data_IF_733192584240
#
_entry.id   IF_733192584240
#
_cell.length_a   1.000
_cell.length_b   1.000
_cell.length_c   1.000
_cell.angle_alpha   90.00
_cell.angle_beta   90.00
_cell.angle_gamma   90.00
#
_symmetry.space_group_name_H-M   'P 1'
#
loop_
_entity.id
_entity.type
_entity.pdbx_description
1 polymer ?
#
# COMPACT_ATOMS: atom_id res chain seq x y z
N UNK A 1 -49.90 2.13 2.92
CA UNK A 1 -48.56 1.96 2.26
C UNK A 1 -47.83 2.79 3.16
N UNK A 2 -46.61 1.72 3.84
CA UNK A 2 -46.07 2.22 4.97
C UNK A 2 -44.57 2.12 4.80
N UNK A 3 -43.32 3.41 5.09
CA UNK A 3 -42.10 3.12 4.53
C UNK A 3 -41.44 2.06 5.18
N UNK A 4 -40.63 1.13 4.61
CA UNK A 4 -39.78 0.33 5.14
C UNK A 4 -39.00 0.78 6.20
N UNK A 5 -38.75 1.16 7.14
CA UNK A 5 -37.72 1.51 8.04
C UNK A 5 -37.32 -0.07 8.31
N UNK A 6 -35.91 0.09 7.34
CA UNK A 6 -34.79 -1.05 7.50
C UNK A 6 -34.43 -1.28 8.90
N UNK A 7 -34.85 -1.88 9.56
CA UNK A 7 -34.49 -2.12 11.15
C UNK A 7 -32.63 -2.37 10.96
N UNK A 8 -31.95 -1.24 11.63
CA UNK A 8 -30.43 -1.90 11.40
C UNK A 8 -30.20 -2.23 12.87
N UNK A 9 -30.67 -3.46 12.45
CA UNK A 9 -30.29 -5.19 13.72
C UNK A 9 -28.66 -4.86 14.46
N UNK A 10 -28.83 -3.69 15.02
CA UNK A 10 -27.59 -3.50 16.03
C UNK A 10 -26.87 -5.59 16.43
N UNK A 11 -26.23 -5.76 15.95
CA UNK A 11 -25.78 -7.20 16.59
C UNK A 11 -25.23 -6.56 17.46
N UNK A 12 -26.16 -7.21 18.59
CA UNK A 12 -24.73 -6.68 20.28
C UNK A 12 -23.88 -8.23 19.99
N UNK A 13 -22.54 -7.43 19.61
CA UNK A 13 -21.37 -8.03 19.64
C UNK A 13 -20.87 -7.96 20.87
N UNK A 14 -20.07 -9.61 21.60
CA UNK A 14 -19.43 -9.50 22.47
C UNK A 14 -18.05 -9.13 22.70
N UNK A 15 -17.80 -7.85 21.59
CA UNK A 15 -16.65 -7.43 21.90
C UNK A 15 -16.14 -6.19 22.50
N UNK A 16 -15.06 -6.29 23.29
CA UNK A 16 -14.25 -5.44 24.34
C UNK A 16 -13.22 -4.91 23.31
N UNK A 17 -13.25 -3.27 23.51
CA UNK A 17 -12.57 -2.45 22.63
C UNK A 17 -11.61 -1.19 23.68
N UNK A 18 -10.77 -1.00 23.10
CA UNK A 18 -10.31 -0.10 23.91
C UNK A 18 -9.11 1.17 22.93
N UNK A 19 -9.21 2.02 23.54
CA UNK A 19 -8.35 3.13 22.43
C UNK A 19 -6.90 3.57 23.23
N UNK A 20 -5.91 3.66 22.84
CA UNK A 20 -4.61 3.74 23.81
C UNK A 20 -3.65 5.23 22.92
N UNK A 21 -3.83 6.05 24.39
CA UNK A 21 -2.97 6.82 24.25
C UNK A 21 -1.59 7.06 24.71
N UNK A 22 -0.45 7.74 24.27
CA UNK A 22 1.10 7.41 24.63
C UNK A 22 0.97 9.02 25.60
N UNK A 23 1.52 8.77 26.86
CA UNK A 23 2.24 9.48 27.46
C UNK A 23 3.65 9.46 27.76
N UNK A 24 5.00 10.00 27.24
CA UNK A 24 6.25 9.65 27.21
C UNK A 24 6.70 10.42 28.32
N UNK A 25 8.14 10.62 29.04
CA UNK A 25 8.63 11.29 29.93
C UNK A 25 9.34 12.78 29.07
N UNK A 26 9.37 12.05 28.04
CA UNK A 26 10.46 13.44 26.88
C UNK A 26 9.96 13.81 25.61
N UNK A 27 9.86 14.66 25.23
CA UNK A 27 9.21 15.32 23.94
C UNK A 27 10.72 14.36 22.82
N UNK A 28 9.81 13.58 21.92
CA UNK A 28 10.34 13.29 21.27
C UNK A 28 9.37 13.05 19.78
N UNK A 29 9.83 13.09 18.59
CA UNK A 29 9.50 13.12 16.74
C UNK A 29 9.14 11.08 16.86
N UNK A 30 9.76 10.28 17.76
CA UNK A 30 10.19 8.90 17.51
C UNK A 30 10.01 8.31 18.74
N UNK A 31 9.06 7.55 19.68
CA UNK A 31 8.65 6.73 20.58
C UNK A 31 8.94 5.44 20.60
N UNK A 32 9.39 3.99 21.51
CA UNK A 32 9.61 3.42 21.45
C UNK A 32 9.21 2.63 22.08
N UNK A 33 8.01 2.01 22.64
CA UNK A 33 7.04 1.28 24.03
C UNK A 33 6.86 -0.18 23.99
N UNK A 34 7.69 -0.76 24.61
CA UNK A 34 7.46 -2.12 24.60
C UNK A 34 5.70 -2.72 25.18
N UNK A 35 5.46 -3.21 24.56
CA UNK A 35 3.78 -3.04 24.61
C UNK A 35 3.68 -4.76 25.75
N UNK A 36 4.25 -5.45 25.40
CA UNK A 36 4.43 -6.89 25.98
C UNK A 36 6.03 -7.87 25.89
N UNK A 37 6.45 -8.65 26.70
CA UNK A 37 7.30 -9.54 26.71
C UNK A 37 7.26 -10.12 25.86
N UNK A 38 5.96 -10.83 26.22
CA UNK A 38 5.49 -12.56 25.30
C UNK A 38 4.21 -11.84 25.10
N UNK A 39 3.79 -12.33 23.21
CA UNK A 39 2.35 -12.38 22.91
C UNK A 39 1.89 -13.97 23.75
N UNK A 40 0.46 -13.62 24.09
CA UNK A 40 -0.85 -14.18 24.60
C UNK A 40 -1.44 -15.03 23.49
N UNK A 41 -0.91 -15.85 22.72
CA UNK A 41 -1.80 -16.30 21.39
C UNK A 41 -0.89 -17.31 20.57
N UNK A 42 -1.85 -18.02 19.72
CA UNK A 42 -1.46 -19.33 19.55
C UNK A 42 -1.04 -19.12 18.27
N UNK A 43 -1.34 -18.28 17.42
CA UNK A 43 -0.94 -18.05 16.31
C UNK A 43 -1.57 -16.34 15.36
N UNK A 44 -0.80 -15.50 14.42
CA UNK A 44 -1.50 -14.78 14.05
C UNK A 44 -1.39 -13.93 12.97
N UNK A 45 -2.26 -13.61 12.36
CA UNK A 45 -1.60 -12.72 10.61
C UNK A 45 -2.09 -11.53 11.19
N UNK A 46 -0.84 -11.18 10.60
CA UNK A 46 0.11 -9.35 10.72
C UNK A 46 0.06 -9.07 9.07
N UNK A 47 -0.35 -7.06 9.11
CA UNK A 47 -0.20 -6.80 7.54
C UNK A 47 0.92 -5.83 8.11
N UNK A 48 1.93 -5.88 7.37
CA UNK A 48 3.39 -5.48 7.72
C UNK A 48 3.60 -4.85 6.21
N UNK A 49 4.25 -3.03 6.57
CA UNK A 49 4.69 -2.39 5.35
C UNK A 49 6.01 -2.54 4.76
N UNK A 50 5.54 -3.36 3.64
CA UNK A 50 7.28 -4.08 3.14
C UNK A 50 7.31 -2.73 1.63
N UNK A 51 6.49 -2.23 1.57
CA UNK A 51 7.20 -0.58 0.81
C UNK A 51 6.24 0.79 1.13
N UNK A 52 6.64 1.86 0.39
CA UNK A 52 6.11 3.20 0.97
C UNK A 52 4.55 2.65 0.48
N UNK A 53 3.89 2.15 -0.30
CA UNK A 53 2.90 2.24 -0.77
C UNK A 53 2.29 0.56 -0.85
N UNK A 54 2.61 -0.51 -0.05
CA UNK A 54 2.24 -1.86 -0.30
C UNK A 54 2.64 -2.21 1.22
N UNK A 55 1.85 -3.48 1.81
CA UNK A 55 1.75 -3.94 2.72
C UNK A 55 1.80 -5.62 2.28
N UNK A 56 2.00 -6.32 3.10
CA UNK A 56 2.24 -7.82 2.81
C UNK A 56 2.07 -8.57 3.98
N UNK A 57 1.05 -9.82 4.10
CA UNK A 57 0.50 -10.11 5.20
C UNK A 57 1.53 -11.26 5.46
N UNK A 58 1.77 -11.50 6.67
CA UNK A 58 3.05 -12.58 7.86
C UNK A 58 2.18 -13.21 8.63
N UNK A 59 2.81 -14.17 8.95
CA UNK A 59 2.04 -15.52 9.62
C UNK A 59 3.32 -15.79 10.82
N UNK A 60 2.62 -15.37 12.27
CA UNK A 60 3.58 -16.43 13.10
C UNK A 60 2.81 -16.77 14.46
N UNK A 61 3.60 -17.25 15.45
CA UNK A 61 3.15 -17.21 16.87
C UNK A 61 4.09 -16.82 18.12
N UNK A 62 4.60 -15.59 17.71
CA UNK A 62 5.87 -15.17 19.10
C UNK A 62 6.06 -13.86 18.24
N UNK A 63 6.45 -12.99 19.30
CA UNK A 63 6.73 -11.19 19.00
C UNK A 63 7.88 -11.44 17.38
N UNK A 64 8.86 -12.21 17.85
CA UNK A 64 9.67 -12.60 16.57
C UNK A 64 9.64 -12.83 15.47
N UNK A 65 7.93 -13.27 14.77
CA UNK A 65 7.39 -13.47 13.43
C UNK A 65 6.73 -12.25 13.28
N UNK A 66 6.57 -10.95 14.64
CA UNK A 66 6.05 -9.99 13.52
C UNK A 66 6.98 -9.32 13.09
N UNK A 67 6.50 -8.83 11.92
CA UNK A 67 7.48 -7.56 10.77
C UNK A 67 7.55 -6.53 11.38
N UNK A 68 8.62 -5.97 11.44
CA UNK A 68 9.11 -4.23 11.25
C UNK A 68 7.46 -3.17 10.99
N UNK A 69 7.42 -2.56 11.04
CA UNK A 69 6.16 -1.69 10.25
C UNK A 69 4.79 -2.67 10.17
N UNK A 70 4.53 -3.22 10.89
CA UNK A 70 3.40 -3.89 11.13
C UNK A 70 1.72 -2.76 11.78
N UNK A 71 1.36 -2.50 10.74
CA UNK A 71 0.01 -1.60 10.52
C UNK A 71 -1.48 -2.31 11.30
N UNK A 72 -1.64 -3.59 11.01
CA UNK A 72 -2.36 -4.61 11.62
C UNK A 72 -1.96 -5.90 12.32
N UNK A 73 -2.84 -6.34 13.39
CA UNK A 73 -2.49 -7.46 13.88
C UNK A 73 -3.67 -8.30 14.25
N UNK A 74 -3.82 -9.32 13.91
CA UNK A 74 -4.79 -10.32 14.14
C UNK A 74 -4.86 -11.31 15.01
N UNK A 75 -4.44 -11.79 16.27
CA UNK A 75 -4.16 -12.88 17.22
C UNK A 75 -5.51 -13.74 17.57
N UNK A 76 -5.31 -15.18 17.05
CA UNK A 76 -5.92 -16.09 17.97
C UNK A 76 -4.97 -16.36 19.72
N UNK A 77 -6.17 -15.62 20.60
CA UNK A 77 -5.76 -16.10 21.95
C UNK A 77 -5.79 -17.27 22.13
N UNK A 78 -5.02 -17.34 23.42
CA UNK A 78 -4.94 -18.92 23.84
C UNK A 78 -6.19 -19.36 24.87
N UNK A 79 -6.25 -20.61 25.16
CA UNK A 79 -7.19 -21.22 25.88
C UNK A 79 -8.98 -21.08 25.65
N UNK A 80 -8.66 -20.76 24.33
CA UNK A 80 -9.90 -20.85 23.25
C UNK A 80 -10.80 -19.09 23.73
N UNK A 81 -9.80 -18.12 24.12
CA UNK A 81 -10.39 -16.78 24.89
C UNK A 81 -10.84 -16.09 23.37
N UNK A 82 -10.78 -16.53 22.12
CA UNK A 82 -11.38 -15.70 20.74
C UNK A 82 -9.90 -15.05 19.91
N UNK A 83 -10.28 -14.35 19.86
CA UNK A 83 -9.61 -13.32 18.90
C UNK A 83 -9.19 -11.49 19.29
N UNK A 84 -7.99 -11.48 19.28
CA UNK A 84 -8.09 -9.98 19.45
C UNK A 84 -6.92 -9.25 17.77
N UNK A 85 -8.07 -8.26 17.82
CA UNK A 85 -7.50 -7.22 16.32
C UNK A 85 -6.38 -5.87 17.31
N UNK A 86 -5.36 -5.88 17.30
CA UNK A 86 -4.65 -4.72 17.16
C UNK A 86 -4.01 -4.00 16.05
N UNK A 87 -4.63 -2.61 16.08
CA UNK A 87 -4.81 -1.59 15.45
C UNK A 87 -3.92 -0.47 15.31
N UNK A 88 -2.65 -0.20 15.29
CA UNK A 88 -2.56 0.78 14.95
C UNK A 88 -2.75 2.07 14.30
N UNK A 89 -2.72 3.36 14.61
CA UNK A 89 -3.60 3.81 13.94
C UNK A 89 -2.71 4.92 13.70
N UNK A 90 -3.61 5.43 12.27
CA UNK A 90 -2.32 6.86 11.91
C UNK A 90 -3.37 8.47 12.44
N UNK A 91 -3.09 9.17 13.01
CA UNK A 91 -3.36 9.98 13.83
C UNK A 91 -3.38 11.77 12.83
N UNK A 92 -3.08 12.49 13.21
CA UNK A 92 -2.62 14.18 12.43
C UNK A 92 -1.28 14.14 12.03
N UNK A 93 -0.60 14.05 13.29
CA UNK A 93 0.92 14.37 13.04
C UNK A 93 1.89 13.16 12.90
N UNK A 94 1.33 12.05 14.15
CA UNK A 94 1.82 10.60 14.42
C UNK A 94 1.39 9.73 13.60
N UNK A 95 2.14 8.84 13.11
CA UNK A 95 1.63 7.67 12.84
C UNK A 95 2.17 6.57 13.69
N UNK A 96 1.37 5.31 14.06
CA UNK A 96 1.99 4.05 15.10
C UNK A 96 2.06 3.10 14.59
N UNK A 97 3.04 2.00 14.34
CA UNK A 97 3.30 0.71 13.77
C UNK A 97 3.93 -0.41 14.99
N UNK A 98 3.47 -1.84 14.69
CA UNK A 98 3.95 -2.70 15.65
C UNK A 98 5.38 -3.42 15.55
N UNK A 99 6.17 -3.56 15.76
CA UNK A 99 7.39 -4.61 15.11
C UNK A 99 7.90 -5.19 16.65
N UNK A 100 8.24 -6.79 16.10
CA UNK A 100 8.71 -7.77 16.61
C UNK A 100 10.45 -7.69 17.29
N UNK A 101 10.69 -8.09 17.95
CA UNK A 101 12.22 -8.86 18.77
C UNK A 101 12.72 -9.52 18.85
N UNK A 102 13.96 -10.09 18.45
CA UNK A 102 14.59 -11.60 18.51
C UNK A 102 14.28 -12.09 20.17
N UNK A 103 13.98 -11.25 20.85
CA UNK A 103 13.74 -11.94 22.19
C UNK A 103 12.02 -12.64 22.62
N UNK A 104 10.92 -11.86 21.08
CA UNK A 104 9.54 -12.43 21.50
C UNK A 104 9.08 -11.89 21.65
N UNK A 105 9.33 -10.04 22.05
CA UNK A 105 8.84 -8.72 22.74
C UNK A 105 8.27 -8.08 21.53
N UNK A 106 7.33 -7.64 21.77
CA UNK A 106 6.04 -6.79 20.79
C UNK A 106 6.52 -5.15 21.49
N UNK A 107 6.60 -4.73 19.93
CA UNK A 107 7.25 -2.82 20.34
C UNK A 107 5.88 -2.03 19.48
N UNK A 108 5.26 -0.91 20.48
CA UNK A 108 4.68 -0.28 19.53
C UNK A 108 5.50 1.11 19.06
N UNK A 109 5.67 1.52 18.20
CA UNK A 109 6.59 2.58 17.62
C UNK A 109 5.25 3.57 16.87
N UNK A 110 6.02 4.67 17.84
CA UNK A 110 4.90 5.96 17.56
C UNK A 110 5.40 6.89 17.02
N UNK A 111 5.79 7.68 15.44
CA UNK A 111 6.30 8.42 15.44
C UNK A 111 5.77 9.76 14.20
N UNK A 112 6.47 10.78 13.92
CA UNK A 112 6.08 11.73 13.01
C UNK A 112 7.10 11.80 11.84
N UNK A 113 8.15 10.95 12.22
CA UNK A 113 8.78 11.18 10.79
C UNK A 113 9.32 12.31 10.01
N UNK A 114 8.97 12.98 11.37
CA UNK A 114 9.77 14.78 10.97
C UNK A 114 10.84 15.19 12.21
N UNK A 115 11.74 15.61 12.25
CA UNK A 115 12.60 16.01 13.69
C UNK A 115 12.08 16.92 14.18
N UNK A 116 11.45 18.02 13.89
CA UNK A 116 10.91 19.58 14.10
C UNK A 116 9.56 19.09 14.84
N UNK A 117 8.49 17.85 14.20
CA UNK A 117 7.31 17.83 14.76
C UNK A 117 7.90 16.63 16.06
N UNK A 118 7.92 17.10 17.38
CA UNK A 118 7.83 16.14 18.53
C UNK A 118 6.50 16.36 19.37
N UNK A 119 6.17 14.96 20.32
CA UNK A 119 5.48 15.44 21.17
C UNK A 119 5.64 14.34 22.33
N UNK A 120 4.85 15.14 23.77
CA UNK A 120 5.33 13.87 24.79
C UNK A 120 4.03 13.07 25.06
N UNK A 121 2.89 13.64 24.41
CA UNK A 121 1.21 12.86 24.17
C UNK A 121 1.15 13.31 23.01
N UNK A 122 0.79 11.82 22.27
CA UNK A 122 0.08 11.51 21.36
C UNK A 122 -1.39 10.48 21.54
N UNK A 123 -2.05 11.13 21.25
CA UNK A 123 -3.58 10.35 21.22
C UNK A 123 -3.84 9.49 20.56
N UNK A 124 -4.58 8.18 20.58
CA UNK A 124 -5.19 7.05 19.93
C UNK A 124 -3.83 7.13 18.80
N UNK A 125 -3.06 6.24 19.79
CA UNK A 125 -1.86 5.46 18.66
C UNK A 125 -2.23 4.05 18.77
N UNK A 126 -3.15 3.59 19.45
CA UNK A 126 -3.71 1.90 18.63
C UNK A 126 -5.00 2.04 19.35
N UNK A 127 -5.87 1.21 18.68
CA UNK A 127 -6.49 0.31 18.77
C UNK A 127 -6.58 -0.99 19.51
N UNK A 128 -7.26 -1.44 20.02
CA UNK A 128 -7.54 -3.64 20.80
C UNK A 128 -8.62 -3.52 20.86
N UNK A 129 -9.23 -4.33 19.94
CA UNK A 129 -10.59 -5.22 20.32
C UNK A 129 -10.46 -6.64 20.37
N UNK A 130 -11.33 -6.88 21.61
CA UNK A 130 -11.05 -8.71 21.14
C UNK A 130 -13.33 -9.17 21.31
N UNK A 131 -12.68 -10.80 20.46
CA UNK A 131 -13.80 -10.90 20.33
C UNK A 131 -13.98 -12.63 20.31
N UNK A 132 -15.32 -13.13 20.37
CA UNK A 132 -15.07 -15.04 19.79
C UNK A 132 -14.73 -15.15 18.55
N UNK A 133 -15.32 -13.74 17.43
CA UNK A 133 -15.11 -14.12 15.91
C UNK A 133 -13.49 -13.08 15.72
N UNK A 134 -12.97 -13.55 14.82
CA UNK A 134 -12.06 -12.67 14.14
C UNK A 134 -12.14 -11.34 13.40
N UNK A 135 -13.71 -11.61 12.56
CA UNK A 135 -13.81 -10.77 12.13
C UNK A 135 -15.43 -9.64 12.69
N UNK A 136 -15.54 -10.11 14.00
CA UNK A 136 -15.90 -9.26 15.08
C UNK A 136 -14.82 -8.31 15.59
N UNK A 137 -13.87 -8.85 15.94
CA UNK A 137 -12.52 -8.35 16.68
C UNK A 137 -12.30 -7.04 15.47
N UNK A 138 -12.63 -7.82 14.35
CA UNK A 138 -11.69 -6.08 13.33
C UNK A 138 -13.12 -5.82 13.24
N UNK A 139 -13.79 -5.72 12.79
CA UNK A 139 -15.31 -5.13 13.12
C UNK A 139 -15.26 -4.14 14.17
N UNK A 140 -15.12 -4.27 15.01
CA UNK A 140 -15.04 -3.26 16.61
C UNK A 140 -13.74 -2.68 16.78
N UNK A 141 -12.63 -3.01 16.38
CA UNK A 141 -11.28 -2.34 16.11
C UNK A 141 -11.72 -1.39 15.13
N UNK A 142 -12.17 -1.37 14.08
CA UNK A 142 -12.39 -0.67 13.39
C UNK A 142 -13.25 0.40 13.13
N UNK A 143 -14.69 -0.22 14.15
CA UNK A 143 -15.78 1.22 14.99
C UNK A 143 -15.24 2.12 15.91
N UNK A 144 -14.22 0.98 16.41
CA UNK A 144 -13.63 2.25 18.17
C UNK A 144 -12.36 3.18 17.13
N UNK A 145 -12.05 2.77 16.36
CA UNK A 145 -10.66 3.69 15.38
C UNK A 145 -11.58 4.59 15.02
N UNK A 146 -12.20 4.50 14.38
CA UNK A 146 -13.72 5.55 13.45
C UNK A 146 -13.68 6.37 14.35
N UNK A 147 -14.18 5.93 15.83
CA UNK A 147 -14.99 7.19 16.55
C UNK A 147 -13.55 8.00 17.20
N UNK A 148 -12.42 7.56 17.74
CA UNK A 148 -11.15 7.53 18.11
C UNK A 148 -10.58 8.67 17.36
N UNK A 149 -10.78 8.47 15.65
CA UNK A 149 -10.00 9.30 15.14
C UNK A 149 -10.98 10.05 14.84
N UNK A 150 -11.95 9.96 13.98
CA UNK A 150 -13.48 10.73 13.37
C UNK A 150 -13.07 11.33 11.43
N UNK A 151 -11.99 10.61 11.23
CA UNK A 151 -11.44 10.74 9.75
C UNK A 151 -11.75 10.16 8.96
N UNK A 152 -12.78 8.83 9.36
CA UNK A 152 -12.83 8.02 8.14
C UNK A 152 -14.63 7.55 8.50
N UNK A 153 -15.42 6.77 7.57
CA UNK A 153 -16.52 6.05 7.83
C UNK A 153 -16.44 4.98 7.22
N UNK A 154 -16.86 3.71 8.54
CA UNK A 154 -17.00 2.52 7.78
C UNK A 154 -17.54 2.13 6.66
N UNK A 155 -17.14 1.01 5.77
CA UNK A 155 -17.76 0.36 4.80
C UNK A 155 -19.13 0.48 4.41
N UNK A 156 -19.84 -0.30 5.56
CA UNK A 156 -21.23 -0.34 5.33
C UNK A 156 -21.88 1.17 5.53
N UNK A 157 -21.13 2.22 5.57
CA UNK A 157 -21.79 3.42 5.87
C UNK A 157 -21.36 4.57 4.78
N UNK A 158 -20.45 4.17 3.84
CA UNK A 158 -20.11 4.32 2.84
C UNK A 158 -20.97 4.61 1.16
N UNK A 159 -21.37 5.73 1.13
CA UNK A 159 -22.32 5.74 -0.25
C UNK A 159 -21.45 5.19 -1.42
N UNK A 160 -21.94 3.66 -2.41
CA UNK A 160 -21.47 3.47 -2.90
C UNK A 160 -21.53 4.33 -4.25
N UNK A 161 -20.81 4.71 -5.14
CA UNK A 161 -20.14 5.64 -5.80
C UNK A 161 -21.15 4.78 -7.83
N UNK A 162 -21.99 5.31 -8.32
CA UNK A 162 -22.56 5.21 -9.63
C UNK A 162 -21.68 4.26 -10.72
N UNK A 163 -20.18 5.21 -10.29
CA UNK A 163 -18.99 4.15 -11.14
C UNK A 163 -19.51 2.69 -10.72
N UNK A 164 -19.97 1.75 -9.77
CA UNK A 164 -19.64 0.80 -9.25
C UNK A 164 -20.58 -0.28 -9.73
N UNK A 165 -21.51 0.52 -10.05
CA UNK A 165 -22.63 -0.02 -11.02
C UNK A 165 -22.60 -0.17 -12.91
N UNK A 166 -21.39 -0.06 -13.03
CA UNK A 166 -20.86 0.44 -14.41
C UNK A 166 -19.95 -0.44 -14.80
N UNK A 167 -19.84 -1.32 -15.96
CA UNK A 167 -18.56 -1.36 -16.67
C UNK A 167 -17.92 -0.51 -17.13
N UNK A 168 -16.52 -0.65 -16.52
CA UNK A 168 -15.34 0.44 -17.04
C UNK A 168 -14.22 -0.49 -17.29
N UNK A 169 -12.90 0.05 -18.04
CA UNK A 169 -11.81 -0.36 -18.58
C UNK A 169 -10.74 0.04 -17.86
N UNK A 170 -9.57 -0.38 -17.42
CA UNK A 170 -8.45 -0.25 -17.43
C UNK A 170 -7.30 -0.33 -18.55
N UNK A 171 -6.27 0.44 -18.66
CA UNK A 171 -5.41 0.51 -19.26
C UNK A 171 -4.15 -0.37 -19.24
N UNK A 172 -4.08 -1.02 -18.59
CA UNK A 172 -3.02 -1.61 -17.77
C UNK A 172 -2.84 -2.77 -18.72
N UNK A 173 -3.79 -4.12 -18.73
CA UNK A 173 -3.63 -5.24 -19.50
C UNK A 173 -3.19 -5.06 -20.54
N UNK A 174 -3.69 -3.82 -21.48
CA UNK A 174 -3.98 -3.95 -22.45
C UNK A 174 -2.46 -3.21 -23.11
N UNK A 175 -1.77 -2.00 -22.60
CA UNK A 175 -1.03 -0.80 -22.90
C UNK A 175 0.26 -1.83 -21.83
N UNK A 176 0.19 -2.08 -20.84
CA UNK A 176 1.43 -1.67 -19.65
C UNK A 176 1.42 0.18 -19.86
N UNK A 177 2.84 -0.01 -19.26
CA UNK A 177 3.60 1.51 -20.02
C UNK A 177 3.17 2.31 -21.39
N UNK A 178 3.15 1.64 -22.16
CA UNK A 178 2.13 2.07 -23.54
C UNK A 178 1.34 2.68 -24.15
N UNK A 179 0.28 2.58 -22.84
CA UNK A 179 -0.75 3.70 -23.02
C UNK A 179 -0.16 4.65 -23.99
N UNK A 180 -1.14 4.91 -25.15
CA UNK A 180 -1.32 5.98 -25.90
C UNK A 180 -2.72 6.90 -25.97
N UNK A 181 -2.77 8.00 -26.27
CA UNK A 181 -4.29 8.70 -26.32
C UNK A 181 -5.35 7.92 -27.50
N UNK A 182 -4.34 7.29 -28.65
CA UNK A 182 -4.96 7.01 -29.72
C UNK A 182 -5.23 5.55 -29.06
N UNK A 183 -4.60 4.89 -28.59
CA UNK A 183 -4.67 3.60 -27.86
C UNK A 183 -6.18 3.42 -27.07
N UNK A 184 -6.31 4.43 -26.22
CA UNK A 184 -7.36 4.32 -25.83
C UNK A 184 -8.41 4.49 -26.27
N UNK A 185 -8.89 5.41 -27.32
CA UNK A 185 -9.80 5.72 -28.06
C UNK A 185 -10.29 4.43 -28.91
N UNK A 186 -9.02 3.70 -29.58
CA UNK A 186 -9.16 2.74 -30.15
C UNK A 186 -9.76 1.46 -29.51
N UNK A 187 -9.71 1.34 -28.15
CA UNK A 187 -9.35 0.89 -27.16
C UNK A 187 -11.68 0.56 -26.69
N UNK A 188 -11.90 1.77 -25.99
CA UNK A 188 -13.15 2.42 -25.79
C UNK A 188 -13.95 1.79 -27.40
N UNK A 189 -13.36 2.55 -28.61
CA UNK A 189 -14.61 2.16 -29.59
C UNK A 189 -14.23 0.96 -29.87
N UNK A 190 -13.55 -0.21 -29.31
CA UNK A 190 -13.56 -1.37 -29.67
C UNK A 190 -14.19 -1.98 -28.76
N UNK A 191 -14.64 -1.63 -27.47
CA UNK A 191 -15.36 -2.52 -26.61
C UNK A 191 -17.02 -2.08 -26.93
N UNK A 192 -17.12 -0.54 -26.97
CA UNK A 192 -18.62 -0.33 -27.47
C UNK A 192 -19.30 -1.21 -28.96
N UNK A 193 -18.23 -1.07 -29.93
CA UNK A 193 -18.94 -1.87 -31.29
C UNK A 193 -18.66 -3.64 -30.61
N UNK A 194 -17.71 -4.00 -30.03
CA UNK A 194 -18.08 -5.74 -29.10
C UNK A 194 -19.44 -5.99 -27.87
N UNK A 195 -19.70 -4.71 -28.25
CA UNK A 195 -21.49 -4.54 -26.98
C UNK A 195 -21.03 -4.52 -26.12
N UNK A 196 -19.85 -4.04 -25.28
CA UNK A 196 -19.79 -4.37 -23.87
C UNK A 196 -19.25 -2.26 -23.32
N UNK A 197 -19.88 -1.72 -23.72
CA UNK A 197 -19.17 0.06 -23.73
C UNK A 197 -18.74 0.03 -22.55
N UNK A 198 -17.40 0.65 -22.26
CA UNK A 198 -16.96 0.96 -20.76
C UNK A 198 -17.55 2.48 -20.96
N UNK A 199 -18.43 2.44 -19.36
CA UNK A 199 -18.75 3.56 -19.18
C UNK A 199 -18.25 4.62 -17.85
N UNK A 200 -16.35 4.46 -17.65
CA UNK A 200 -15.84 4.40 -17.42
C UNK A 200 -14.57 4.33 -17.53
N UNK A 201 -13.13 5.11 -17.53
CA UNK A 201 -11.66 4.17 -17.96
C UNK A 201 -10.75 4.94 -16.51
N UNK A 202 -9.99 4.39 -16.38
CA UNK A 202 -8.91 4.51 -15.81
C UNK A 202 -7.80 4.18 -16.94
N UNK A 203 -6.61 5.77 -16.90
CA UNK A 203 -5.97 5.78 -17.58
C UNK A 203 -4.68 5.03 -16.65
N UNK A 204 -3.89 3.90 -16.40
CA UNK A 204 -2.95 3.24 -15.59
C UNK A 204 -1.67 3.73 -15.92
N UNK A 205 -0.89 3.12 -15.48
CA UNK A 205 0.95 4.13 -15.83
C UNK A 205 1.14 3.93 -16.87
N UNK A 206 2.02 4.78 -17.28
CA UNK A 206 2.77 5.30 -18.57
C UNK A 206 2.51 6.18 -19.37
N UNK A 207 0.99 6.84 -19.37
CA UNK A 207 0.89 8.07 -19.65
C UNK A 207 1.71 9.30 -18.37
N UNK A 208 2.46 9.56 -17.49
CA UNK A 208 3.28 10.15 -16.98
C UNK A 208 4.33 10.07 -16.94
N UNK A 209 5.28 11.53 -16.85
CA UNK A 209 6.75 11.15 -16.48
C UNK A 209 6.64 11.80 -14.78
N UNK A 210 7.68 10.96 -14.07
CA UNK A 210 7.48 11.26 -13.06
C UNK A 210 9.16 11.31 -12.50
N UNK A 211 9.26 12.44 -11.75
CA UNK A 211 10.30 13.12 -11.16
C UNK A 211 10.96 12.93 -10.17
N UNK A 212 11.98 12.33 -9.63
CA UNK A 212 12.13 11.94 -8.42
C UNK A 212 12.42 12.86 -7.53
N UNK A 213 12.87 13.16 -6.08
CA UNK A 213 13.33 13.93 -5.29
C UNK A 213 14.83 13.91 -5.64
N UNK A 214 15.95 15.03 -5.46
CA UNK A 214 17.43 15.34 -6.15
C UNK A 214 18.08 13.62 -5.47
N UNK A 215 17.91 13.05 -4.30
CA UNK A 215 18.47 12.43 -3.66
C UNK A 215 18.67 10.80 -4.27
N UNK A 216 17.21 10.95 -5.11
CA UNK A 216 16.71 9.50 -5.99
C UNK A 216 17.00 9.29 -6.90
N UNK A 217 18.10 11.02 -7.86
CA UNK A 217 17.86 10.71 -9.28
C UNK A 217 19.34 10.59 -9.31
N UNK A 218 19.37 8.97 -10.17
CA UNK A 218 20.64 8.85 -10.44
C UNK A 218 22.29 9.90 -11.07
N UNK A 219 23.08 9.82 -10.27
CA UNK A 219 24.00 11.10 -10.50
C UNK A 219 24.62 10.80 -11.94
N UNK A 220 24.17 11.03 -12.85
CA UNK A 220 25.09 11.57 -13.71
C UNK A 220 26.23 12.26 -14.01
N UNK A 221 27.33 11.79 -13.87
CA UNK A 221 28.55 11.93 -14.56
C UNK A 221 28.49 13.31 -15.34
N UNK A 222 27.45 13.73 -16.03
CA UNK A 222 27.18 14.81 -16.60
C UNK A 222 26.51 15.95 -16.28
N UNK A 223 25.61 15.80 -15.33
CA UNK A 223 24.64 16.61 -14.86
C UNK A 223 25.30 17.93 -14.25
N UNK A 224 25.67 18.68 -14.31
CA UNK A 224 26.36 19.86 -14.02
C UNK A 224 24.96 21.04 -13.73
N UNK A 225 23.68 20.91 -14.59
CA UNK A 225 22.87 21.72 -14.66
C UNK A 225 21.47 20.72 -14.33
N UNK A 226 20.43 21.52 -13.60
CA UNK A 226 19.24 21.21 -13.19
C UNK A 226 18.37 20.46 -14.83
N UNK A 227 18.44 19.17 -14.49
CA UNK A 227 17.40 18.43 -15.85
C UNK A 227 16.54 19.57 -15.96
N UNK A 228 16.65 19.51 -17.37
CA UNK A 228 15.53 20.71 -18.10
C UNK A 228 13.85 19.53 -17.58
N UNK A 229 13.26 20.76 -17.11
CA UNK A 229 11.67 20.23 -17.40
C UNK A 229 11.25 19.83 -17.87
N UNK A 230 11.56 19.93 -19.31
CA UNK A 230 10.53 19.30 -20.10
C UNK A 230 11.84 18.21 -20.99
N UNK A 231 12.78 18.14 -20.47
CA UNK A 231 13.46 16.69 -21.09
C UNK A 231 12.54 15.42 -20.90
N UNK A 232 12.56 14.36 -21.70
CA UNK A 232 12.22 13.51 -21.98
C UNK A 232 12.78 12.17 -21.09
N UNK A 233 11.76 12.28 -20.11
CA UNK A 233 12.27 10.93 -19.03
C UNK A 233 11.84 9.86 -19.50
N UNK A 234 13.15 8.85 -20.25
CA UNK A 234 13.03 7.35 -20.97
C UNK A 234 12.81 6.61 -19.00
N UNK A 235 12.02 5.92 -19.21
CA UNK A 235 11.56 5.11 -17.97
C UNK A 235 12.41 3.78 -18.16
N UNK A 236 13.06 3.69 -16.76
CA UNK A 236 13.60 2.11 -16.95
C UNK A 236 12.96 1.35 -17.41
N UNK A 237 13.43 0.28 -18.01
CA UNK A 237 12.73 -1.30 -18.38
C UNK A 237 12.14 -1.80 -17.31
N UNK A 238 10.79 -1.26 -16.88
CA UNK A 238 9.84 -1.68 -15.71
C UNK A 238 9.33 -2.40 -16.83
N UNK A 239 9.50 -3.98 -16.17
CA UNK A 239 8.49 -4.92 -16.68
C UNK A 239 8.35 -5.68 -17.79
N UNK A 240 9.37 -5.87 -18.83
CA UNK A 240 9.20 -6.62 -20.20
C UNK A 240 8.63 -7.80 -19.50
N UNK A 241 7.31 -8.01 -20.02
CA UNK A 241 6.98 -10.09 -19.70
C UNK A 241 8.25 -11.05 -20.90
N UNK A 242 9.30 -10.47 -20.99
CA UNK A 242 10.15 -11.36 -21.94
C UNK A 242 10.75 -11.89 -20.61
N UNK A 243 11.76 -12.99 -20.63
CA UNK A 243 12.81 -13.23 -19.52
C UNK A 243 13.57 -12.22 -19.90
N UNK A 244 14.42 -12.02 -18.71
CA UNK A 244 15.68 -11.20 -19.13
C UNK A 244 16.56 -11.40 -19.96
N UNK A 245 17.41 -10.80 -20.37
CA UNK A 245 17.94 -11.47 -21.82
C UNK A 245 19.41 -11.80 -21.12
N UNK A 246 19.87 -12.69 -21.59
CA UNK A 246 20.80 -13.23 -21.39
C UNK A 246 21.09 -15.04 -20.72
N UNK A 247 22.03 -15.84 -20.62
CA UNK A 247 22.15 -17.16 -20.59
C UNK A 247 21.93 -17.49 -18.60
N UNK A 248 22.32 -16.68 -18.23
CA UNK A 248 22.50 -16.26 -16.30
C UNK A 248 20.90 -16.33 -15.87
N UNK A 249 20.30 -15.41 -16.16
CA UNK A 249 19.26 -14.69 -16.40
C UNK A 249 18.30 -15.89 -16.35
N UNK A 250 17.93 -16.20 -17.63
CA UNK A 250 17.08 -17.96 -17.84
C UNK A 250 17.19 -19.06 -17.06
N UNK A 251 18.95 -18.90 -16.48
CA UNK A 251 19.20 -19.48 -15.57
C UNK A 251 18.59 -19.80 -14.51
N UNK A 252 18.63 -18.36 -13.80
CA UNK A 252 18.37 -18.10 -12.37
C UNK A 252 16.45 -18.15 -12.65
N UNK A 253 16.06 -17.67 -13.29
CA UNK A 253 14.49 -17.47 -13.49
C UNK A 253 14.05 -19.04 -13.72
N UNK A 254 14.92 -19.89 -14.36
CA UNK A 254 14.56 -21.44 -13.94
C UNK A 254 14.25 -22.18 -12.86
N UNK A 255 15.58 -21.96 -12.82
CA UNK A 255 15.77 -22.17 -10.92
C UNK A 255 14.87 -21.65 -10.02
N UNK A 256 14.21 -20.41 -9.93
CA UNK A 256 13.46 -20.07 -9.45
C UNK A 256 11.81 -20.86 -9.61
N UNK A 257 11.47 -20.78 -10.87
CA UNK A 257 10.39 -21.88 -11.24
C UNK A 257 10.39 -23.00 -11.11
N UNK A 258 11.03 -23.43 -11.13
CA UNK A 258 11.25 -25.00 -11.48
C UNK A 258 11.83 -25.93 -10.00
N UNK A 259 12.62 -24.57 -9.15
CA UNK A 259 12.48 -25.65 -7.86
C UNK A 259 12.44 -24.64 -6.83
N UNK A 260 12.11 -23.44 -6.84
CA UNK A 260 11.99 -22.30 -5.35
C UNK A 260 10.69 -22.41 -5.38
N UNK A 261 9.91 -22.00 -6.95
CA UNK A 261 8.33 -21.62 -6.57
C UNK A 261 7.58 -23.03 -6.37
N UNK A 262 8.30 -24.20 -6.92
CA UNK A 262 7.38 -25.43 -7.07
C UNK A 262 7.62 -25.72 -5.47
N UNK A 263 8.66 -25.37 -4.57
CA UNK A 263 9.27 -25.98 -3.43
C UNK A 263 7.69 -25.60 -2.40
N UNK A 264 7.37 -26.91 -1.39
CA UNK A 264 6.29 -26.56 -0.13
C UNK A 264 7.13 -25.75 0.48
N UNK A 265 6.26 -25.28 0.85
CA UNK A 265 6.12 -24.14 2.52
C UNK A 265 6.65 -24.97 3.27
N UNK A 266 7.46 -24.29 3.97
CA UNK A 266 8.59 -25.15 4.97
C UNK A 266 8.45 -25.96 5.28
N UNK A 267 9.23 -26.64 4.14
CA UNK A 267 9.99 -27.74 3.06
C UNK A 267 11.37 -27.42 3.92
N UNK A 268 12.68 -28.55 4.13
CA UNK A 268 13.74 -28.26 3.92
C UNK A 268 14.07 -27.37 3.09
N UNK A 269 14.22 -27.94 1.82
CA UNK A 269 14.51 -26.57 0.57
C UNK A 269 14.17 -25.01 1.16
N UNK A 270 13.01 -25.17 1.52
CA UNK A 270 12.07 -23.60 1.81
C UNK A 270 13.06 -22.97 3.13
N UNK A 271 13.52 -24.15 4.00
CA UNK A 271 14.37 -23.53 5.26
C UNK A 271 15.51 -22.97 4.59
N UNK A 272 16.35 -23.45 4.10
CA UNK A 272 17.89 -23.96 3.37
C UNK A 272 17.25 -22.02 2.52
N UNK A 273 17.01 -22.09 1.61
CA UNK A 273 16.59 -20.73 0.82
C UNK A 273 15.86 -19.54 1.45
N UNK A 274 14.78 -19.58 2.78
CA UNK A 274 15.11 -18.51 3.34
C UNK A 274 16.08 -18.49 4.23
N UNK A 275 16.77 -19.28 5.10
CA UNK A 275 17.96 -18.91 5.02
C UNK A 275 18.80 -17.61 4.75
N UNK A 276 19.29 -18.73 2.76
CA UNK A 276 20.18 -18.21 2.08
C UNK A 276 19.40 -16.55 1.78
N UNK A 277 18.41 -16.11 1.54
CA UNK A 277 17.79 -15.28 1.34
C UNK A 277 17.99 -13.91 2.29
N UNK A 278 17.44 -14.68 3.73
CA UNK A 278 17.58 -13.49 4.91
C UNK A 278 19.11 -13.28 5.08
N UNK A 279 20.18 -14.05 4.90
CA UNK A 279 21.04 -13.91 5.72
C UNK A 279 22.19 -13.79 4.68
N UNK A 280 22.69 -14.20 2.85
CA UNK A 280 23.32 -14.63 2.09
C UNK A 280 23.16 -13.13 1.23
N UNK A 281 21.86 -13.42 0.40
CA UNK A 281 21.30 -13.05 -0.40
C UNK A 281 21.04 -10.98 0.00
N UNK A 282 20.61 -11.11 1.37
CA UNK A 282 19.55 -9.98 1.72
C UNK A 282 19.73 -8.38 0.95
N UNK A 283 21.40 -8.29 1.26
CA UNK A 283 21.40 -7.30 1.40
C UNK A 283 21.20 -6.75 -0.32
N UNK A 284 21.66 -7.96 -0.88
CA UNK A 284 21.83 -7.81 -2.85
C UNK A 284 20.39 -7.82 -3.23
N UNK A 285 19.93 -8.50 -2.97
CA UNK A 285 17.90 -7.98 -2.97
C UNK A 285 17.33 -7.18 -2.22
N UNK A 286 17.69 -6.88 -1.29
CA UNK A 286 17.23 -5.35 -1.49
C UNK A 286 17.55 -4.80 -2.25
N UNK A 287 19.10 -4.24 -2.52
CA UNK A 287 19.52 -3.31 -2.98
C UNK A 287 18.60 -3.42 -4.63
N UNK A 288 18.81 -4.72 -5.21
CA UNK A 288 18.40 -4.76 -6.76
C UNK A 288 16.11 -3.93 -6.15
N UNK A 289 15.99 -5.06 -5.29
CA UNK A 289 14.78 -5.00 -5.21
C UNK A 289 13.96 -3.52 -4.77
N UNK A 290 15.20 -2.93 -4.43
CA UNK A 290 15.14 -1.25 -3.95
C UNK A 290 15.01 -0.30 -5.25
N UNK A 291 16.40 -0.86 -6.00
CA UNK A 291 16.53 0.05 -7.09
C UNK A 291 15.47 -0.19 -8.18
N UNK A 292 15.02 -1.27 -8.77
CA UNK A 292 14.04 -1.62 -9.79
C UNK A 292 12.64 -1.19 -9.69
N UNK A 293 12.46 -0.85 -7.70
CA UNK A 293 11.11 -0.43 -7.90
C UNK A 293 11.24 1.49 -7.49
N UNK A 294 10.75 2.14 -8.75
CA UNK A 294 10.40 3.28 -8.44
C UNK A 294 9.11 3.64 -7.70
N UNK A 295 8.65 2.94 -7.08
CA UNK A 295 7.70 3.06 -6.30
C UNK A 295 8.18 3.29 -4.53
N UNK A 296 9.58 3.07 -4.53
CA UNK A 296 9.99 3.70 -3.40
C UNK A 296 10.53 5.14 -3.19
N UNK A 297 10.16 5.41 -4.85
CA UNK A 297 10.60 6.95 -4.72
C UNK A 297 10.24 8.38 -4.33
N UNK A 298 10.26 9.05 -3.53
CA UNK A 298 9.35 10.26 -3.78
C UNK A 298 9.27 10.65 -4.54
N UNK A 299 8.35 11.56 -5.22
CA UNK A 299 8.07 12.25 -6.07
C UNK A 299 7.81 14.08 -6.14
N UNK A 300 8.56 14.35 -6.71
CA UNK A 300 7.96 16.61 -6.57
C UNK A 300 7.08 16.85 -7.18
N UNK A 301 6.97 16.14 -8.46
CA UNK A 301 6.02 16.62 -9.79
C UNK A 301 5.80 14.96 -10.49
N UNK A 302 4.56 14.96 -11.51
CA UNK A 302 4.02 14.38 -12.04
C UNK A 302 3.54 15.25 -13.32
N UNK A 303 3.79 14.65 -14.20
CA UNK A 303 3.67 15.76 -15.83
C UNK A 303 2.86 14.96 -16.62
N UNK A 304 2.43 15.16 -17.27
CA UNK A 304 1.93 14.23 -18.70
C UNK A 304 3.21 13.86 -19.31
N UNK A 305 3.24 12.90 -19.86
CA UNK A 305 4.34 12.57 -21.17
C UNK A 305 4.47 13.19 -22.19
N UNK A 306 5.39 12.76 -23.04
CA UNK A 306 5.27 13.50 -24.67
C UNK A 306 4.57 12.77 -25.48
N UNK A 307 3.58 11.69 -25.02
CA UNK A 307 2.80 10.48 -25.86
C UNK A 307 1.28 11.34 -25.54
N UNK A 308 1.51 12.16 -23.96
CA UNK A 308 0.38 13.17 -24.19
C UNK A 308 -0.02 14.48 -24.10
N UNK A 309 1.41 15.20 -24.11
CA UNK A 309 1.54 16.51 -24.58
C UNK A 309 1.37 16.87 -25.65
N UNK A 310 1.39 16.21 -26.57
CA UNK A 310 1.25 16.60 -28.32
C UNK A 310 -0.48 16.91 -28.53
N UNK A 311 -1.54 16.27 -27.50
CA UNK A 311 -2.15 16.59 -27.26
C UNK A 311 -3.04 17.81 -27.27
N UNK A 312 -2.36 18.16 -26.04
CA UNK A 312 -2.73 19.60 -25.45
C UNK A 312 -2.42 20.87 -26.31
N UNK A 313 -1.42 20.91 -27.72
CA UNK A 313 -0.93 21.70 -28.18
C UNK A 313 -2.23 21.89 -29.26
N UNK A 314 -2.95 20.38 -29.80
CA UNK A 314 -3.76 20.29 -30.68
C UNK A 314 -5.15 20.96 -30.30
N UNK A 315 -5.81 20.51 -28.98
CA UNK A 315 -7.08 20.55 -28.24
C UNK A 315 -6.70 21.97 -27.76
N UNK A 316 -5.68 22.63 -27.61
CA UNK A 316 -5.71 24.23 -27.03
C UNK A 316 -6.44 25.11 -28.21
N UNK A 317 -6.41 24.21 -29.73
CA UNK A 317 -6.37 25.44 -30.65
C UNK A 317 -7.76 24.81 -31.34
N UNK A 318 -8.34 24.04 -30.47
CA UNK A 318 -9.87 23.44 -30.80
C UNK A 318 -10.91 23.32 -29.78
N UNK A 319 -10.56 23.30 -28.58
CA UNK A 319 -12.12 23.17 -27.61
C UNK A 319 -12.45 24.86 -27.39
N UNK A 320 -13.66 25.45 -27.70
CA UNK A 320 -14.52 26.69 -27.29
C UNK A 320 -13.85 27.18 -25.67
N UNK A 321 -13.98 27.68 -25.29
CA UNK A 321 -13.91 28.55 -23.75
C UNK A 321 -14.91 27.50 -23.25
N UNK A 322 -16.09 27.55 -23.71
CA UNK A 322 -17.21 27.04 -22.81
C UNK A 322 -16.75 25.16 -22.15
N UNK A 323 -16.46 25.13 -22.57
CA UNK A 323 -15.90 23.10 -22.51
C UNK A 323 -14.85 23.20 -21.39
N UNK A 324 -13.88 24.29 -21.68
CA UNK A 324 -13.02 24.71 -20.43
C UNK A 324 -13.24 24.83 -19.36
N UNK A 325 -14.42 25.40 -18.81
CA UNK A 325 -14.98 25.54 -17.77
C UNK A 325 -16.32 24.16 -17.10
N UNK A 326 -16.01 23.33 -17.70
CA UNK A 326 -16.83 22.27 -17.30
C UNK A 326 -16.25 21.20 -17.02
N UNK A 327 -15.15 20.91 -17.26
CA UNK A 327 -14.70 19.50 -17.51
C UNK A 327 -13.53 19.11 -16.81
N UNK A 328 -12.69 20.32 -16.21
CA UNK A 328 -11.13 20.15 -15.50
C UNK A 328 -11.30 20.62 -13.95
N UNK A 329 -11.55 19.30 -13.28
CA UNK A 329 -11.63 20.21 -11.76
C UNK A 329 -10.51 21.42 -11.40
N UNK A 330 -10.66 22.54 -10.84
CA UNK A 330 -10.20 23.33 -11.05
C UNK A 330 -8.98 23.14 -9.71
N UNK A 331 -7.88 22.40 -9.85
CA UNK A 331 -6.99 22.52 -8.88
C UNK A 331 -6.30 23.38 -8.52
#
# INVERSE_FOLDING_TARGET
>A
DAPDAEAATMKVTDARTSAWNLRADRSASRHVVRLAASMACTKFVASARCKLWWMTPAWGSSGEDVPAETQFLLMELEDGAGFACALPTSGNIFRSTLEGTSRGELNLIVESNCADESAIRVDSVMVMATARSPYDAIHAAMERAQRALGTFELLENKKIPLSADVFGWCSWDAFYTDVTPTGIEHGVQTLREGGTPARFVIIDDGWQSVLPDKSYRKASVKDKTIPDPDAVVKPPPTTSAAPPPGFLAALAASFYWNRLHASKFRSFTWHVFRLLMNYVFFNMVKLVVAGMSNFNHRVYAVKANHKFQALDDKMKRTLSQRVLDKTLPKF
#
